data_IF_970814647996
#
_entry.id   IF_970814647996
#
_cell.length_a   1.000
_cell.length_b   1.000
_cell.length_c   1.000
_cell.angle_alpha   90.00
_cell.angle_beta   90.00
_cell.angle_gamma   90.00
#
_symmetry.space_group_name_H-M   'P 1'
#
loop_
_entity.id
_entity.type
_entity.pdbx_description
1 polymer ?
#
# COMPACT_ATOMS: atom_id res chain seq x y z
N UNK A 1 14.58 -10.11 18.14
CA UNK A 1 13.80 -11.03 18.24
C UNK A 1 13.30 -11.58 16.74
N UNK A 2 12.95 -13.00 16.48
CA UNK A 2 12.28 -13.09 15.11
C UNK A 2 11.29 -12.56 15.24
N UNK A 3 10.55 -12.24 14.07
CA UNK A 3 9.64 -11.94 12.96
C UNK A 3 9.08 -13.61 13.08
N UNK A 4 7.96 -14.16 13.61
CA UNK A 4 7.29 -14.89 13.58
C UNK A 4 6.23 -15.09 12.22
N UNK A 5 6.52 -15.44 10.87
CA UNK A 5 6.35 -15.51 10.14
C UNK A 5 4.64 -16.13 9.46
N UNK A 6 4.90 -17.21 10.52
CA UNK A 6 3.53 -18.16 10.39
C UNK A 6 2.60 -17.18 11.02
N UNK A 7 2.77 -16.59 12.61
CA UNK A 7 2.12 -15.51 12.58
C UNK A 7 1.49 -14.61 12.11
N UNK A 8 2.36 -14.13 11.11
CA UNK A 8 1.96 -13.26 10.28
C UNK A 8 1.41 -13.69 9.24
N UNK A 9 1.17 -14.98 8.37
CA UNK A 9 0.73 -15.59 8.02
C UNK A 9 -0.64 -16.03 8.05
N UNK A 10 -1.02 -15.85 9.14
CA UNK A 10 -2.22 -16.49 9.40
C UNK A 10 -3.11 -15.05 9.97
N UNK A 11 -2.52 -13.88 10.14
CA UNK A 11 -3.27 -12.57 10.19
C UNK A 11 -4.32 -12.13 9.00
N UNK A 12 -5.18 -11.13 9.40
CA UNK A 12 -6.47 -11.18 8.14
C UNK A 12 -5.70 -10.02 7.13
N UNK A 13 -4.14 -9.58 7.50
CA UNK A 13 -3.97 -8.89 6.43
C UNK A 13 -2.80 -9.71 5.55
N UNK A 14 -2.71 -10.95 6.01
CA UNK A 14 -1.83 -12.01 5.09
C UNK A 14 -2.91 -12.59 4.02
N UNK A 15 -4.13 -12.59 4.54
CA UNK A 15 -5.05 -13.12 3.69
C UNK A 15 -5.87 -11.95 2.48
N UNK A 16 -5.99 -10.57 2.99
CA UNK A 16 -6.02 -9.66 1.63
C UNK A 16 -4.72 -9.86 1.21
N UNK A 17 -3.72 -9.74 1.57
CA UNK A 17 -2.65 -10.07 0.18
C UNK A 17 -2.40 -11.28 -0.29
N UNK A 18 -2.59 -12.15 -0.18
CA UNK A 18 -3.25 -12.99 -0.75
C UNK A 18 -3.98 -13.13 -1.73
N UNK A 19 -5.41 -12.20 -1.46
CA UNK A 19 -6.22 -11.85 -2.55
C UNK A 19 -5.79 -11.13 -3.58
N UNK A 20 -4.38 -10.24 -3.41
CA UNK A 20 -3.58 -9.42 -4.39
C UNK A 20 -3.12 -10.40 -5.91
N UNK A 21 -2.92 -11.71 -5.32
CA UNK A 21 -2.40 -12.80 -6.15
C UNK A 21 -3.70 -13.65 -7.31
N UNK A 22 -4.68 -12.62 -6.90
CA UNK A 22 -6.22 -13.57 -7.08
C UNK A 22 -6.27 -12.54 -7.91
N UNK A 23 -7.14 -12.76 -9.15
CA UNK A 23 -7.49 -11.67 -10.47
C UNK A 23 -8.11 -10.07 -9.87
N UNK A 24 -7.26 -9.13 -9.41
CA UNK A 24 -7.94 -7.51 -9.31
C UNK A 24 -8.24 -7.33 -10.73
N UNK A 25 -9.53 -7.19 -11.12
CA UNK A 25 -9.81 -6.35 -12.39
C UNK A 25 -9.51 -5.23 -12.71
N UNK A 26 -8.63 -5.34 -13.79
CA UNK A 26 -8.49 -3.96 -14.65
C UNK A 26 -9.39 -2.70 -14.70
N UNK A 27 -8.68 -1.72 -13.70
CA UNK A 27 -9.84 -0.68 -14.10
C UNK A 27 -10.15 0.10 -15.32
N UNK A 28 -11.15 0.34 -15.44
CA UNK A 28 -11.12 1.47 -17.08
C UNK A 28 -10.65 3.66 -16.83
N UNK A 29 -10.26 3.62 -17.26
CA UNK A 29 -9.64 4.93 -17.16
C UNK A 29 -10.87 6.10 -16.59
N UNK A 30 -11.90 6.02 -16.74
CA UNK A 30 -13.36 6.76 -15.24
C UNK A 30 -12.76 6.39 -14.60
N UNK A 31 -12.79 4.60 -13.88
CA UNK A 31 -12.89 4.44 -12.69
C UNK A 31 -11.62 4.68 -12.13
N UNK A 32 -10.39 4.78 -12.77
CA UNK A 32 -9.11 5.73 -12.55
C UNK A 32 -8.99 6.97 -12.04
N UNK A 33 -10.16 7.88 -12.48
CA UNK A 33 -10.44 9.29 -12.06
C UNK A 33 -10.94 9.60 -10.95
N UNK A 34 -12.15 9.01 -10.68
CA UNK A 34 -12.72 8.40 -9.60
C UNK A 34 -12.29 8.05 -8.29
N UNK A 35 -11.02 7.41 -8.15
CA UNK A 35 -10.56 7.27 -6.87
C UNK A 35 -9.94 8.18 -5.84
N UNK A 36 -10.18 9.19 -6.47
CA UNK A 36 -9.87 10.74 -5.53
C UNK A 36 -10.92 11.53 -5.39
N UNK A 37 -11.31 12.43 -4.35
CA UNK A 37 -12.15 13.49 -4.39
C UNK A 37 -12.04 14.32 -5.34
N UNK A 38 -12.83 15.07 -6.10
CA UNK A 38 -12.62 16.02 -7.38
C UNK A 38 -12.27 17.79 -6.36
N UNK A 39 -12.02 17.41 -5.16
CA UNK A 39 -12.28 18.74 -4.76
C UNK A 39 -10.83 19.02 -3.78
N UNK A 40 -10.49 17.80 -3.22
CA UNK A 40 -9.65 18.03 -2.15
C UNK A 40 -8.56 16.46 -2.02
N UNK A 41 -7.97 15.81 -3.21
CA UNK A 41 -7.63 14.38 -2.84
C UNK A 41 -6.36 14.50 -1.56
N UNK A 42 -5.52 15.67 -1.32
CA UNK A 42 -4.91 15.73 -0.13
C UNK A 42 -5.18 15.47 0.85
N UNK A 43 -6.76 16.21 1.18
CA UNK A 43 -7.23 15.97 2.28
C UNK A 43 -7.91 15.07 2.57
N UNK A 44 -8.25 14.60 2.01
CA UNK A 44 -9.32 13.31 1.68
C UNK A 44 -7.94 12.09 2.28
N UNK A 45 -6.86 11.58 1.60
CA UNK A 45 -6.03 11.00 1.94
C UNK A 45 -5.75 11.04 3.60
N UNK A 46 -5.32 12.17 3.83
CA UNK A 46 -5.37 12.84 5.27
C UNK A 46 -6.58 11.73 6.39
N UNK A 47 -7.54 12.63 5.81
CA UNK A 47 -8.58 11.96 7.00
C UNK A 47 -8.57 10.26 6.89
N UNK A 48 -8.74 9.69 5.94
CA UNK A 48 -8.17 7.95 5.62
C UNK A 48 -7.10 7.83 6.57
N UNK A 49 -6.03 8.45 6.22
CA UNK A 49 -4.89 8.28 7.15
C UNK A 49 -5.22 8.29 9.09
N UNK A 50 -5.72 8.85 8.94
CA UNK A 50 -6.39 9.91 10.62
C UNK A 50 -7.08 8.58 11.51
N UNK A 51 -7.45 7.42 10.49
CA UNK A 51 -8.06 6.10 11.04
C UNK A 51 -7.45 5.25 11.16
N UNK A 52 -5.95 5.15 10.71
CA UNK A 52 -5.32 3.73 11.47
C UNK A 52 -4.26 4.72 12.26
N UNK A 53 -3.92 3.53 12.85
CA UNK A 53 -2.78 3.62 14.14
C UNK A 53 -1.68 4.43 13.31
N UNK A 54 -0.57 5.14 13.88
CA UNK A 54 0.40 5.47 13.69
C UNK A 54 1.62 4.22 14.22
N UNK A 55 2.44 3.72 12.81
CA UNK A 55 3.54 2.79 13.36
C UNK A 55 4.44 2.59 12.35
N UNK A 56 5.20 2.28 12.60
CA UNK A 56 6.58 2.72 11.52
C UNK A 56 6.66 2.46 10.18
N UNK A 57 5.40 1.55 9.96
CA UNK A 57 5.63 1.07 8.59
C UNK A 57 4.04 0.90 8.45
N UNK A 58 4.03 1.08 7.18
CA UNK A 58 2.14 1.19 6.38
C UNK A 58 2.76 0.55 5.39
N UNK A 59 1.68 -1.26 5.35
CA UNK A 59 0.94 -1.52 4.08
C UNK A 59 0.02 -0.84 4.01
N UNK A 60 0.20 -0.43 2.24
CA UNK A 60 -0.92 0.00 1.70
C UNK A 60 -1.39 -0.45 0.37
N UNK A 61 -2.86 -1.06 0.67
CA UNK A 61 -3.55 -1.84 -0.32
C UNK A 61 -4.39 -0.98 -1.51
N UNK A 62 -4.03 -0.54 -2.58
CA UNK A 62 -4.96 0.36 -3.54
C UNK A 62 -4.65 1.53 -3.35
N UNK A 63 -3.84 2.48 -2.89
CA UNK A 63 -3.83 3.49 -3.04
C UNK A 63 -3.84 4.55 -3.59
N UNK A 64 -4.87 4.37 -4.59
CA UNK A 64 -5.02 5.10 -5.39
C UNK A 64 -4.24 5.84 -6.47
N UNK A 65 -4.27 7.33 -6.78
CA UNK A 65 -3.32 8.00 -7.29
C UNK A 65 -1.82 8.64 -6.32
N UNK A 66 -1.91 8.06 -5.17
CA UNK A 66 -0.68 7.55 -4.48
C UNK A 66 -0.10 8.58 -3.30
N UNK A 67 -1.52 9.75 -3.37
CA UNK A 67 -1.83 11.04 -1.91
C UNK A 67 -1.39 10.20 -0.64
N UNK A 68 -2.14 9.15 -0.38
CA UNK A 68 -2.06 8.72 1.30
C UNK A 68 -0.69 8.19 0.86
N UNK A 69 0.27 7.64 0.24
CA UNK A 69 1.32 7.11 0.12
C UNK A 69 2.14 8.29 0.10
N UNK A 70 2.61 8.62 -0.61
CA UNK A 70 3.44 10.44 0.09
C UNK A 70 3.09 11.33 1.05
N UNK A 71 1.70 10.90 1.92
CA UNK A 71 1.71 11.53 2.93
C UNK A 71 2.32 10.59 4.14
N UNK A 72 2.43 9.47 4.16
CA UNK A 72 3.00 8.48 5.05
C UNK A 72 4.39 8.34 4.71
N UNK A 73 5.09 8.64 4.10
CA UNK A 73 6.35 8.71 3.68
C UNK A 73 7.35 10.32 4.15
N UNK A 74 6.11 11.46 3.87
CA UNK A 74 6.86 12.43 4.43
C UNK A 74 6.22 12.58 5.78
N UNK A 75 5.46 12.07 6.60
CA UNK A 75 5.36 11.26 7.73
C UNK A 75 6.80 10.65 8.27
N UNK A 76 8.05 10.23 7.66
CA UNK A 76 9.07 9.60 7.95
C UNK A 76 8.76 8.22 8.09
N UNK A 77 7.99 7.73 7.92
CA UNK A 77 7.56 6.28 8.17
C UNK A 77 7.66 5.36 6.20
N UNK A 78 7.69 3.90 7.08
CA UNK A 78 8.13 3.26 5.43
C UNK A 78 7.30 2.98 5.15
N UNK A 79 7.02 2.58 3.93
CA UNK A 79 5.11 1.84 2.93
C UNK A 79 5.82 0.88 2.33
N UNK A 80 4.67 -0.07 2.23
CA UNK A 80 5.00 -1.12 1.30
C UNK A 80 3.93 -1.12 0.82
N UNK A 81 3.77 -0.76 -0.41
CA UNK A 81 2.38 -0.30 -1.34
C UNK A 81 2.07 -1.55 -2.46
N UNK A 82 0.84 -2.40 -2.13
CA UNK A 82 0.38 -3.21 -3.14
C UNK A 82 -0.85 -2.94 -4.20
N UNK A 83 -0.47 -2.32 -4.63
CA UNK A 83 -0.87 -2.08 -6.88
C UNK A 83 -0.65 -3.01 -7.87
N UNK A 84 -1.99 -3.61 -8.00
CA UNK A 84 -1.99 -5.08 -8.99
C UNK A 84 -2.36 -3.62 -10.54
N UNK A 85 -2.90 -3.11 -10.85
CA UNK A 85 -3.17 -2.06 -11.78
C UNK A 85 -1.96 -1.35 -12.09
N UNK A 86 -1.55 -1.94 -13.24
CA UNK A 86 -0.25 -1.06 -14.02
C UNK A 86 -0.85 0.49 -14.26
N UNK A 87 -1.85 0.30 -14.82
CA UNK A 87 -2.28 2.12 -14.75
C UNK A 87 -2.73 2.72 -13.44
N UNK A 88 -3.27 2.10 -12.45
CA UNK A 88 -3.17 2.94 -11.67
C UNK A 88 -1.85 3.89 -10.70
N UNK A 89 -0.93 2.61 -10.68
CA UNK A 89 0.20 2.47 -10.41
C UNK A 89 1.26 3.72 -11.49
N UNK A 90 0.71 4.01 -12.84
CA UNK A 90 1.70 5.13 -13.84
C UNK A 90 1.17 5.87 -13.17
N UNK A 91 -0.39 6.53 -13.46
CA UNK A 91 -0.82 6.98 -13.30
C UNK A 91 -0.61 8.16 -12.13
N UNK A 92 -0.15 7.33 -10.72
CA UNK A 92 0.14 7.49 -9.48
C UNK A 92 1.51 8.11 -9.59
N UNK A 93 2.59 7.49 -9.98
CA UNK A 93 3.62 7.82 -10.30
C UNK A 93 4.27 9.16 -10.68
N UNK A 94 3.06 9.36 -11.66
CA UNK A 94 2.79 10.89 -12.88
C UNK A 94 2.45 11.88 -11.74
N UNK A 95 1.58 11.50 -11.10
CA UNK A 95 0.48 12.63 -10.18
C UNK A 95 1.82 13.09 -8.93
N UNK A 96 2.30 12.11 -7.91
CA UNK A 96 2.75 12.43 -6.51
C UNK A 96 4.71 12.35 -6.98
N UNK A 97 5.35 12.92 -6.39
CA UNK A 97 6.54 12.43 -6.63
C UNK A 97 7.23 11.66 -5.56
N UNK A 98 7.35 10.48 -5.91
CA UNK A 98 7.74 8.98 -5.17
C UNK A 98 9.05 8.96 -5.53
N UNK A 99 10.18 9.14 -6.08
CA UNK A 99 11.11 8.25 -6.79
C UNK A 99 12.22 8.34 -5.68
N UNK A 100 12.51 9.48 -5.05
CA UNK A 100 13.57 9.51 -3.73
C UNK A 100 12.91 8.05 -3.04
N UNK A 101 11.99 8.38 -2.47
CA UNK A 101 11.49 7.09 -1.20
C UNK A 101 11.98 5.68 -2.16
N UNK A 102 11.86 5.61 -3.59
CA UNK A 102 11.83 3.96 -4.09
C UNK A 102 13.37 4.05 -4.37
N UNK A 103 13.80 5.11 -4.22
CA UNK A 103 15.25 4.98 -4.41
C UNK A 103 16.19 4.41 -2.86
N UNK A 104 15.66 5.05 -2.42
CA UNK A 104 16.28 4.90 -0.47
C UNK A 104 15.70 3.73 -0.14
N UNK A 105 14.75 3.25 -1.19
CA UNK A 105 14.05 1.64 0.24
C UNK A 105 13.07 2.31 0.93
N UNK A 106 12.79 3.25 1.04
CA UNK A 106 11.31 3.64 2.01
C UNK A 106 10.21 3.21 1.17
N UNK A 107 10.19 3.03 0.04
CA UNK A 107 8.82 2.90 -0.89
C UNK A 107 9.30 1.50 -1.16
N UNK A 108 8.01 0.11 -0.97
CA UNK A 108 8.43 -0.58 -2.12
C UNK A 108 7.02 -1.00 -2.94
N UNK A 109 6.99 -0.74 -3.85
CA UNK A 109 6.10 -1.42 -5.03
C UNK A 109 5.85 -2.55 -5.16
N UNK A 110 5.15 -3.16 -4.77
CA UNK A 110 4.58 -4.53 -5.09
C UNK A 110 3.60 -4.74 -5.86
N UNK A 111 3.92 -5.33 -7.08
CA UNK A 111 2.48 -5.66 -7.92
C UNK A 111 2.02 -6.31 -8.25
N UNK A 112 2.45 -8.31 -7.78
CA UNK A 112 2.48 -9.27 -7.47
C UNK A 112 3.00 -9.68 -6.53
N UNK A 113 2.45 -10.98 -5.92
CA UNK A 113 3.01 -11.93 -5.38
C UNK A 113 2.97 -13.49 -5.99
N UNK A 114 3.97 -14.04 -6.43
CA UNK A 114 3.64 -15.05 -6.68
C UNK A 114 3.90 -16.90 -5.60
N UNK A 115 4.45 -16.45 -4.57
CA UNK A 115 4.23 -17.22 -3.46
C UNK A 115 4.05 -17.14 -1.87
N UNK A 116 4.37 -18.06 -1.32
CA UNK A 116 4.54 -17.16 0.32
C UNK A 116 6.17 -16.71 0.42
N UNK A 117 6.99 -17.45 0.03
CA UNK A 117 7.96 -16.66 -0.04
C UNK A 117 8.38 -15.52 -0.36
N UNK A 118 7.98 -15.03 -1.43
CA UNK A 118 8.09 -13.64 -1.78
C UNK A 118 7.46 -12.59 -0.71
N UNK A 119 6.13 -13.59 0.10
CA UNK A 119 5.41 -12.68 1.02
C UNK A 119 6.27 -12.58 2.38
N UNK A 120 7.03 -13.90 2.24
CA UNK A 120 7.76 -14.16 3.62
C UNK A 120 8.91 -12.64 3.38
N UNK A 121 9.87 -13.03 2.45
CA UNK A 121 10.70 -11.79 2.58
C UNK A 121 10.39 -10.68 2.55
N UNK A 122 8.99 -9.73 2.09
CA UNK A 122 8.34 -8.65 1.73
C UNK A 122 8.61 -8.46 3.76
N UNK A 123 8.12 -9.24 4.56
CA UNK A 123 7.92 -8.47 5.81
C UNK A 123 9.38 -9.42 6.64
N UNK A 124 9.86 -9.97 6.11
CA UNK A 124 11.43 -10.15 7.11
C UNK A 124 11.82 -8.91 7.92
N UNK A 125 11.71 -9.60 9.09
CA UNK A 125 12.23 -8.82 10.42
C UNK A 125 11.57 -7.87 10.74
N UNK A 126 10.31 -7.12 10.48
CA UNK A 126 9.07 -6.78 10.51
C UNK A 126 7.99 -7.33 11.70
N UNK A 127 7.83 -6.94 12.65
CA UNK A 127 6.87 -7.75 13.86
C UNK A 127 5.52 -7.39 13.29
N UNK A 128 4.49 -7.42 13.92
CA UNK A 128 3.13 -7.29 13.59
C UNK A 128 2.59 -5.77 14.11
N UNK A 129 3.50 -5.60 15.82
CA UNK A 129 3.31 -4.28 16.03
C UNK A 129 4.10 -3.22 15.49
N UNK A 130 4.53 -3.39 14.56
CA UNK A 130 5.55 -2.35 13.67
C UNK A 130 4.77 -1.69 12.44
N UNK A 131 3.28 -2.43 12.08
CA UNK A 131 2.92 -2.56 10.74
C UNK A 131 1.88 -1.83 11.06
N UNK A 132 0.70 -1.03 10.54
CA UNK A 132 -0.21 -0.65 10.26
C UNK A 132 -0.78 -0.34 8.83
N UNK A 133 -2.01 -0.98 8.58
CA UNK A 133 -2.11 -1.10 7.36
C UNK A 133 -3.35 -0.18 6.63
N UNK A 134 -3.72 0.22 5.39
CA UNK A 134 -4.08 1.19 4.83
C UNK A 134 -4.84 0.36 3.81
N UNK A 135 -6.19 0.66 3.47
CA UNK A 135 -6.94 0.25 2.34
C UNK A 135 -7.73 1.93 1.82
N UNK A 136 -7.28 1.95 0.67
CA UNK A 136 -8.32 3.17 -0.15
C UNK A 136 -10.02 2.70 0.03
N UNK A 137 -10.53 3.51 0.16
CA UNK A 137 -12.38 2.44 0.20
C UNK A 137 -12.70 2.59 -1.16
N UNK A 138 -12.04 2.66 -1.86
CA UNK A 138 -12.56 1.87 -3.31
C UNK A 138 -12.00 0.65 -3.85
N UNK A 139 -11.04 0.75 -3.32
CA UNK A 139 -10.16 -0.74 -3.56
C UNK A 139 -10.83 -1.80 -2.69
N UNK A 140 -11.21 -1.79 -2.10
CA UNK A 140 -12.47 -2.53 -1.28
C UNK A 140 -13.72 -2.65 -1.57
#
# INVERSE_FOLDING_TARGET
MQTNMSQFSDSLCAQQMRMLRLDLPVSSEAEVARLHSKYDPWEEARRQLGQIESRPVVVAFGAGLGYAVALILKAGKECIWFESDPRILSRALGTVDLQEFIQSGRLRVVRRISNEEELEEIFRGRGNDDISFFSHRNFL
#
